data_IF_617686833848
#
_entry.id   IF_617686833848
#
_cell.length_a   1.000
_cell.length_b   1.000
_cell.length_c   1.000
_cell.angle_alpha   90.00
_cell.angle_beta   90.00
_cell.angle_gamma   90.00
#
_symmetry.space_group_name_H-M   'P 1'
#
loop_
_entity.id
_entity.type
_entity.pdbx_description
1 polymer ?
#
# COMPACT_ATOMS: atom_id res chain seq x y z
N UNK A 1 -12.41 -49.40 50.91
CA UNK A 1 -13.84 -48.63 51.67
C UNK A 1 -13.80 -47.53 51.70
N UNK A 2 -14.63 -46.56 51.56
CA UNK A 2 -15.36 -45.03 51.61
C UNK A 2 -14.20 -44.05 50.85
N UNK A 3 -15.07 -42.78 50.29
CA UNK A 3 -16.55 -42.34 49.99
C UNK A 3 -16.68 -41.87 49.01
N UNK A 4 -17.68 -41.68 48.46
CA UNK A 4 -18.28 -40.81 47.40
C UNK A 4 -18.22 -39.24 48.42
N UNK A 5 -18.29 -38.34 47.35
CA UNK A 5 -18.41 -37.33 47.64
C UNK A 5 -17.95 -36.27 46.65
N UNK A 6 -18.01 -35.20 45.95
CA UNK A 6 -19.74 -34.32 45.52
C UNK A 6 -19.28 -33.16 45.17
N UNK A 7 -19.85 -33.03 43.96
CA UNK A 7 -20.30 -31.74 43.09
C UNK A 7 -19.42 -30.27 43.39
N UNK A 8 -18.68 -30.23 42.55
CA UNK A 8 -19.53 -28.55 41.59
C UNK A 8 -19.26 -28.84 40.12
N UNK A 9 -20.83 -28.32 40.10
CA UNK A 9 -21.65 -27.37 38.94
C UNK A 9 -20.97 -26.31 39.07
N UNK A 10 -20.87 -25.47 38.28
CA UNK A 10 -20.53 -24.01 37.92
C UNK A 10 -19.67 -23.59 36.94
N UNK A 11 -20.63 -23.29 35.65
CA UNK A 11 -20.74 -21.81 35.00
C UNK A 11 -19.05 -21.46 34.45
N UNK A 12 -18.48 -21.15 33.30
CA UNK A 12 -17.51 -20.38 32.95
C UNK A 12 -16.85 -21.24 31.27
N UNK A 13 -18.00 -21.26 30.42
CA UNK A 13 -17.60 -21.36 29.00
C UNK A 13 -17.36 -19.41 28.16
N UNK A 14 -16.27 -19.12 28.93
CA UNK A 14 -16.16 -17.80 28.50
C UNK A 14 -15.35 -18.23 26.81
N UNK A 15 -16.41 -18.61 25.80
CA UNK A 15 -16.66 -18.64 24.33
C UNK A 15 -16.00 -17.35 23.94
N UNK A 16 -14.92 -17.15 23.98
CA UNK A 16 -14.65 -15.62 23.39
C UNK A 16 -14.85 -16.22 22.21
N UNK A 17 -15.93 -15.71 21.37
CA UNK A 17 -16.22 -15.28 20.19
C UNK A 17 -15.29 -14.56 19.74
N UNK A 18 -14.13 -15.17 19.30
CA UNK A 18 -13.26 -14.48 18.57
C UNK A 18 -14.28 -14.54 16.92
N UNK A 19 -14.98 -13.45 16.65
CA UNK A 19 -15.45 -13.45 15.48
C UNK A 19 -13.87 -12.99 14.43
N UNK A 20 -13.54 -14.59 14.14
CA UNK A 20 -13.32 -14.85 13.28
C UNK A 20 -14.21 -14.60 11.96
N UNK A 21 -13.87 -12.95 11.31
CA UNK A 21 -13.97 -12.44 10.43
C UNK A 21 -13.10 -13.47 9.24
N UNK A 22 -14.09 -14.40 9.07
CA UNK A 22 -13.83 -15.01 7.53
C UNK A 22 -13.47 -13.64 6.80
N UNK A 23 -12.64 -12.87 6.92
CA UNK A 23 -11.96 -12.53 5.55
C UNK A 23 -11.99 -13.69 4.71
N UNK A 24 -13.22 -13.55 4.03
CA UNK A 24 -13.27 -14.33 2.52
C UNK A 24 -11.99 -14.62 1.79
N UNK A 25 -11.31 -15.58 2.02
CA UNK A 25 -10.29 -15.82 0.91
C UNK A 25 -10.87 -15.47 -0.98
N UNK A 26 -11.32 -14.19 -0.61
CA UNK A 26 -11.29 -13.70 -2.03
C UNK A 26 -9.89 -14.44 -2.42
N UNK A 27 -9.81 -14.81 -3.00
CA UNK A 27 -8.81 -15.20 -4.49
C UNK A 27 -8.14 -14.59 -4.36
N UNK A 28 -6.97 -14.07 -3.73
CA UNK A 28 -6.61 -12.89 -3.64
C UNK A 28 -4.88 -13.15 -4.70
N UNK A 29 -5.71 -12.91 -5.63
CA UNK A 29 -4.42 -13.09 -6.80
C UNK A 29 -3.47 -11.95 -6.39
N UNK A 30 -2.65 -12.49 -5.90
CA UNK A 30 -1.35 -12.16 -5.36
C UNK A 30 -0.72 -11.69 -6.41
N UNK A 31 -0.51 -9.96 -6.69
CA UNK A 31 0.19 -9.49 -7.48
C UNK A 31 1.37 -10.19 -8.12
N UNK A 32 1.77 -10.19 -9.01
CA UNK A 32 3.22 -10.58 -9.42
C UNK A 32 3.54 -9.61 -9.59
N UNK A 33 5.25 -9.65 -9.73
CA UNK A 33 6.34 -8.83 -9.85
C UNK A 33 6.20 -8.49 -11.64
N UNK A 34 5.14 -9.33 -12.37
CA UNK A 34 5.49 -9.07 -14.09
C UNK A 34 4.23 -7.98 -13.46
N UNK A 35 3.12 -8.04 -12.80
CA UNK A 35 2.08 -6.92 -13.02
C UNK A 35 3.16 -5.37 -11.93
N UNK A 36 3.98 -5.48 -11.91
CA UNK A 36 4.35 -4.59 -11.31
C UNK A 36 5.25 -4.10 -12.70
N UNK A 37 5.95 -4.58 -13.33
CA UNK A 37 6.55 -4.16 -14.87
C UNK A 37 5.52 -3.67 -15.52
N UNK A 38 4.45 -4.93 -15.76
CA UNK A 38 3.67 -3.53 -16.81
C UNK A 38 2.85 -2.53 -16.16
N UNK A 39 2.64 -2.43 -14.71
CA UNK A 39 2.37 -1.13 -14.51
C UNK A 39 3.41 -0.03 -14.43
N UNK A 40 4.60 -0.26 -15.04
CA UNK A 40 5.50 0.67 -14.53
C UNK A 40 5.72 0.68 -16.57
N UNK A 41 5.55 0.13 -17.37
CA UNK A 41 5.05 0.74 -18.52
C UNK A 41 3.92 0.75 -19.29
N UNK A 42 3.15 1.02 -18.24
CA UNK A 42 1.40 1.71 -18.28
C UNK A 42 2.09 3.24 -18.20
N UNK A 43 2.31 3.53 -16.80
CA UNK A 43 2.50 4.67 -16.81
C UNK A 43 3.89 5.40 -17.37
N UNK A 44 4.93 4.57 -17.53
CA UNK A 44 5.59 5.17 -18.82
C UNK A 44 5.18 6.09 -20.17
N UNK A 45 4.30 5.19 -20.81
CA UNK A 45 3.23 5.27 -21.77
C UNK A 45 2.85 6.67 -21.37
N UNK A 46 1.77 6.70 -20.61
CA UNK A 46 0.94 8.14 -20.21
C UNK A 46 1.55 9.19 -19.94
N UNK A 47 3.13 9.00 -19.34
CA UNK A 47 4.08 10.23 -19.10
C UNK A 47 4.59 10.55 -20.97
N UNK A 48 4.66 9.46 -21.24
CA UNK A 48 5.28 9.66 -22.83
C UNK A 48 4.38 10.35 -23.77
N UNK A 49 2.82 9.77 -23.62
CA UNK A 49 1.89 10.67 -24.81
C UNK A 49 1.57 12.27 -23.81
N UNK A 50 1.13 12.36 -22.75
CA UNK A 50 1.00 13.55 -22.27
C UNK A 50 2.11 14.59 -22.04
N UNK A 51 3.51 14.45 -22.51
CA UNK A 51 4.11 14.86 -22.26
C UNK A 51 3.91 17.10 -22.12
N UNK A 52 3.17 17.50 -23.36
CA UNK A 52 3.23 18.51 -23.99
C UNK A 52 2.19 19.47 -22.62
N UNK A 53 1.26 18.94 -22.08
CA UNK A 53 0.09 19.18 -21.49
C UNK A 53 0.07 19.18 -19.94
N UNK A 54 0.74 18.09 -19.49
CA UNK A 54 1.24 17.78 -18.17
C UNK A 54 1.56 18.61 -17.19
N UNK A 55 0.24 19.23 -16.28
CA UNK A 55 0.58 19.89 -14.92
C UNK A 55 1.96 18.86 -14.12
N UNK A 56 2.79 20.13 -13.37
CA UNK A 56 4.03 20.10 -12.54
C UNK A 56 3.63 18.74 -11.91
N UNK A 57 2.15 18.49 -10.92
CA UNK A 57 1.42 18.02 -9.92
C UNK A 57 1.30 16.54 -10.92
N UNK A 58 0.81 16.82 -12.05
CA UNK A 58 0.41 15.44 -12.71
C UNK A 58 1.59 14.85 -12.79
N UNK A 59 3.16 15.48 -13.19
CA UNK A 59 3.78 14.98 -13.21
C UNK A 59 4.62 14.01 -12.23
N UNK A 60 4.63 14.90 -11.03
CA UNK A 60 5.23 14.69 -9.94
C UNK A 60 4.25 13.24 -9.50
N UNK A 61 3.48 12.70 -9.28
CA UNK A 61 2.24 11.62 -9.27
C UNK A 61 2.52 10.27 -10.62
N UNK A 62 2.92 10.51 -11.56
CA UNK A 62 2.90 9.86 -12.31
C UNK A 62 4.58 9.47 -12.04
N UNK A 63 5.43 10.27 -12.06
CA UNK A 63 7.06 10.02 -11.89
C UNK A 63 7.01 8.90 -10.54
N UNK A 64 6.22 9.52 -9.52
CA UNK A 64 6.12 8.53 -8.48
C UNK A 64 5.61 7.19 -8.69
N UNK A 65 4.75 7.23 -9.54
CA UNK A 65 4.00 5.72 -9.96
C UNK A 65 5.04 4.77 -10.46
N UNK A 66 5.60 5.38 -11.35
CA UNK A 66 6.59 4.77 -12.23
C UNK A 66 7.82 4.37 -11.07
N UNK A 67 8.27 5.36 -10.00
CA UNK A 67 9.49 4.65 -9.01
C UNK A 67 8.77 3.87 -8.08
N UNK A 68 7.76 3.94 -7.67
CA UNK A 68 6.75 2.93 -6.80
C UNK A 68 6.57 1.55 -7.59
N UNK A 69 6.78 1.34 -8.84
CA UNK A 69 6.05 -0.17 -9.49
C UNK A 69 7.53 -0.35 -9.66
N UNK A 70 8.47 0.19 -10.70
CA UNK A 70 9.79 -0.34 -10.54
C UNK A 70 10.46 -0.49 -9.37
N UNK A 71 10.58 0.05 -8.60
CA UNK A 71 11.21 0.10 -7.04
C UNK A 71 10.87 -1.44 -6.64
N UNK A 72 9.35 -1.85 -6.28
CA UNK A 72 8.87 -3.27 -6.36
C UNK A 72 9.56 -4.03 -7.05
N UNK A 73 9.63 -4.19 -8.29
CA UNK A 73 10.05 -5.62 -9.22
C UNK A 73 11.45 -5.38 -9.41
N UNK A 74 12.35 -4.19 -8.85
CA UNK A 74 13.38 -4.56 -8.43
C UNK A 74 13.84 -5.68 -7.24
N UNK A 75 12.81 -4.71 -6.36
CA UNK A 75 13.02 -5.20 -5.32
C UNK A 75 12.75 -7.05 -4.91
N UNK A 76 12.28 -7.45 -5.84
CA UNK A 76 11.81 -9.02 -6.10
C UNK A 76 12.39 -9.97 -7.13
N UNK A 77 13.25 -9.33 -8.27
CA UNK A 77 13.62 -9.66 -9.05
C UNK A 77 15.30 -9.02 -9.84
N UNK A 78 15.45 -8.17 -8.88
CA UNK A 78 17.01 -7.12 -8.96
C UNK A 78 17.26 -6.26 -10.14
N UNK A 79 18.08 -5.72 -10.22
CA UNK A 79 18.40 -4.93 -11.29
C UNK A 79 18.37 -5.08 -12.49
N UNK A 80 18.41 -3.98 -13.43
CA UNK A 80 18.15 -4.45 -15.06
C UNK A 80 17.06 -4.05 -15.83
N UNK A 81 16.30 -3.12 -15.53
CA UNK A 81 15.09 -2.85 -16.05
C UNK A 81 14.64 -2.56 -17.71
N UNK A 82 16.16 -1.94 -18.01
CA UNK A 82 15.68 -1.88 -19.59
C UNK A 82 15.49 -3.29 -20.08
N UNK A 83 16.35 -4.67 -19.94
CA UNK A 83 16.09 -5.64 -20.30
C UNK A 83 14.77 -6.15 -19.86
N UNK A 84 14.14 -6.24 -18.82
CA UNK A 84 13.38 -6.72 -18.11
C UNK A 84 11.97 -5.90 -19.14
N UNK A 85 11.80 -4.63 -19.32
CA UNK A 85 10.87 -3.88 -20.17
C UNK A 85 10.90 -4.36 -21.52
N UNK A 86 12.23 -4.61 -22.04
CA UNK A 86 12.39 -5.59 -23.46
C UNK A 86 11.50 -6.68 -23.52
N UNK A 87 12.02 -7.70 -22.21
CA UNK A 87 11.77 -8.80 -22.39
C UNK A 87 10.02 -9.29 -21.95
N UNK A 88 9.65 -8.32 -21.26
CA UNK A 88 8.27 -8.37 -20.92
C UNK A 88 7.01 -7.61 -21.87
N UNK A 89 7.98 -6.10 -22.61
CA UNK A 89 6.74 -5.65 -24.09
C UNK A 89 5.91 -6.58 -24.78
N UNK A 90 6.65 -7.40 -24.97
CA UNK A 90 5.64 -8.50 -26.64
C UNK A 90 4.47 -8.91 -25.63
N UNK A 91 4.50 -9.47 -24.04
CA UNK A 91 3.36 -9.56 -23.77
C UNK A 91 2.46 -8.66 -22.81
N UNK A 92 2.95 -7.65 -22.34
CA UNK A 92 2.66 -6.37 -22.39
C UNK A 92 1.34 -5.85 -23.34
N UNK A 93 2.05 -5.68 -24.66
CA UNK A 93 1.55 -5.53 -25.82
C UNK A 93 0.46 -6.02 -26.33
N UNK A 94 0.31 -7.29 -26.12
CA UNK A 94 -0.86 -7.87 -26.27
C UNK A 94 -2.12 -8.07 -25.08
N UNK A 95 -1.52 -7.64 -24.15
CA UNK A 95 -2.81 -7.22 -22.83
C UNK A 95 -3.77 -6.09 -23.41
N UNK A 96 -4.59 -6.14 -22.28
CA UNK A 96 -6.00 -5.48 -22.18
C UNK A 96 -5.49 -4.15 -21.51
N UNK A 97 -5.12 -2.89 -22.27
CA UNK A 97 -4.97 -1.65 -21.57
C UNK A 97 -5.53 -1.26 -20.43
N UNK A 98 -7.10 -1.39 -20.65
CA UNK A 98 -8.23 -1.09 -19.62
C UNK A 98 -8.00 -2.54 -18.25
N UNK A 99 -7.67 -3.77 -18.50
CA UNK A 99 -7.48 -4.39 -17.53
C UNK A 99 -6.17 -4.10 -16.96
N UNK A 100 -4.88 -3.52 -17.63
CA UNK A 100 -3.73 -2.93 -16.52
C UNK A 100 -4.61 -1.82 -16.09
N UNK A 101 -5.25 -1.14 -16.83
CA UNK A 101 -5.13 0.68 -15.89
C UNK A 101 -5.98 -0.20 -14.54
N UNK A 102 -7.19 -0.68 -14.60
CA UNK A 102 -7.56 -1.37 -13.14
C UNK A 102 -6.74 -1.48 -12.36
N UNK A 103 -5.90 -2.68 -12.41
CA UNK A 103 -4.83 -3.40 -12.07
C UNK A 103 -4.11 -2.13 -11.27
N UNK A 104 -3.23 -1.12 -12.09
CA UNK A 104 -2.37 -0.23 -11.46
C UNK A 104 -3.47 0.74 -10.51
N UNK A 105 -4.62 0.71 -10.87
CA UNK A 105 -5.25 2.26 -10.33
C UNK A 105 -5.75 1.56 -8.62
N UNK A 106 -5.99 -0.15 -8.62
CA UNK A 106 -6.51 -0.34 -7.50
C UNK A 106 -5.22 -0.16 -6.77
N UNK A 107 -4.26 -0.79 -7.37
CA UNK A 107 -3.00 -0.98 -6.37
C UNK A 107 -2.20 0.29 -5.67
N UNK A 108 -1.94 1.69 -6.73
CA UNK A 108 -2.21 2.81 -6.74
C UNK A 108 -2.65 3.48 -5.33
N UNK A 109 -4.25 3.06 -5.52
CA UNK A 109 -5.18 3.68 -4.47
C UNK A 109 -4.70 3.11 -2.57
N UNK A 110 -4.60 1.51 -3.10
CA UNK A 110 -4.07 1.21 -1.64
C UNK A 110 -3.00 1.11 -1.35
N UNK A 111 -1.77 1.64 -1.74
CA UNK A 111 -0.57 2.39 -1.79
C UNK A 111 -0.46 3.80 -0.90
N UNK A 112 -1.80 4.66 -1.72
CA UNK A 112 -2.16 5.90 -0.86
C UNK A 112 -2.37 5.79 0.13
N UNK A 113 -3.54 4.70 0.29
CA UNK A 113 -3.92 4.59 1.82
C UNK A 113 -3.10 4.52 3.12
N UNK A 114 -1.73 3.38 2.40
CA UNK A 114 -0.78 3.40 3.43
C UNK A 114 -0.14 4.22 3.32
N UNK A 115 0.17 5.29 2.73
CA UNK A 115 0.76 6.42 2.63
C UNK A 115 0.05 7.48 3.94
N UNK A 116 -0.62 7.63 3.84
CA UNK A 116 -1.95 8.45 4.30
C UNK A 116 -1.88 7.70 5.88
N UNK A 117 -2.19 6.66 6.29
CA UNK A 117 -1.78 6.01 7.70
C UNK A 117 -0.11 5.94 8.29
N UNK A 118 0.83 6.25 7.22
CA UNK A 118 2.25 6.23 7.92
C UNK A 118 2.76 7.75 8.11
N UNK A 119 1.75 8.52 7.36
CA UNK A 119 1.62 10.35 7.57
C UNK A 119 0.90 10.70 9.24
N UNK A 120 -0.12 10.11 9.54
CA UNK A 120 -0.60 10.45 10.59
C UNK A 120 0.25 9.52 11.39
N UNK A 121 0.49 8.50 11.55
CA UNK A 121 1.39 7.94 12.24
C UNK A 121 2.60 8.82 13.08
N UNK A 122 3.46 9.48 11.49
CA UNK A 122 4.38 10.09 12.03
C UNK A 122 3.94 11.53 12.60
N UNK A 123 2.85 12.02 12.15
CA UNK A 123 2.33 13.52 12.59
C UNK A 123 2.21 13.50 13.87
N UNK A 124 1.55 11.66 14.85
CA UNK A 124 1.18 12.11 16.12
C UNK A 124 3.06 11.74 17.39
N UNK A 125 3.91 11.29 16.32
CA UNK A 125 4.99 10.84 16.80
C UNK A 125 6.00 12.51 16.84
N UNK A 126 6.13 13.78 16.27
CA UNK A 126 6.62 14.67 16.03
C UNK A 126 6.05 15.70 17.51
N UNK A 127 6.50 15.95 18.05
CA UNK A 127 6.39 16.57 19.43
C UNK A 127 6.00 18.07 18.78
N UNK A 128 4.97 18.39 19.44
CA UNK A 128 4.39 19.53 19.21
C UNK A 128 5.21 20.42 20.15
N UNK A 129 5.99 21.35 19.06
CA UNK A 129 7.08 22.39 19.16
C UNK A 129 5.95 23.71 20.50
N UNK A 130 6.34 23.04 21.88
CA UNK A 130 6.27 24.05 22.75
C UNK A 130 5.47 25.21 22.26
N UNK A 131 4.76 24.96 23.17
CA UNK A 131 4.06 25.78 24.43
C UNK A 131 5.07 26.78 24.66
N UNK A 132 4.96 28.70 23.95
CA UNK A 132 5.63 29.29 23.95
C UNK A 132 5.29 29.49 25.66
N UNK A 133 6.34 30.22 26.74
CA UNK A 133 6.57 30.63 27.95
C UNK A 133 5.88 31.89 27.55
N UNK A 134 4.26 32.00 27.73
CA UNK A 134 3.80 33.22 27.74
C UNK A 134 4.01 34.46 28.75
N UNK A 135 5.67 34.81 28.88
CA UNK A 135 6.31 35.55 29.99
C UNK A 135 7.65 36.46 29.32
N UNK A 136 7.21 37.57 28.21
CA UNK A 136 8.14 38.44 28.18
C UNK A 136 6.87 40.03 28.13
N UNK A 137 6.19 40.08 28.87
CA UNK A 137 5.37 41.35 29.11
C UNK A 137 6.92 42.82 29.26
N UNK A 138 7.13 43.44 28.52
CA UNK A 138 8.31 44.40 28.66
C UNK A 138 7.32 45.01 29.62
N UNK A 139 8.27 45.46 30.75
CA UNK A 139 8.00 46.32 32.15
C UNK A 139 8.92 47.31 31.25
N UNK A 140 8.11 49.07 31.53
CA UNK A 140 8.65 50.28 31.42
C UNK A 140 8.75 51.20 30.35
#
# INVERSE_FOLDING_TARGET
MRLLGGIFAGSGLLILASASFAQSEDENTAFTPEDDLDCAMYVGALMAESQAEMTPESRAALTSAFTYFTGRYEALRGTGLTEAFTARYPAYAASDPQQIAQTCSVRMRAFGARLERAGRAMAEMMPSETEAPADSQPAG
#
